data_IF_099761230029
#
_entry.id   IF_099761230029
#
_cell.length_a   1.000
_cell.length_b   1.000
_cell.length_c   1.000
_cell.angle_alpha   90.00
_cell.angle_beta   90.00
_cell.angle_gamma   90.00
#
_symmetry.space_group_name_H-M   'P 1'
#
loop_
_entity.id
_entity.type
_entity.pdbx_description
1 polymer ?
#
# COMPACT_ATOMS: atom_id res chain seq x y z
N UNK A 1 -16.03 2.54 -11.56
CA UNK A 1 -14.75 2.77 -10.94
C UNK A 1 -14.87 4.56 -9.66
N UNK A 2 -15.38 4.45 -8.37
CA UNK A 2 -15.97 5.92 -7.60
C UNK A 2 -14.10 6.44 -7.86
N UNK A 3 -14.81 8.39 -7.65
CA UNK A 3 -13.14 8.95 -7.39
C UNK A 3 -12.15 8.66 -6.70
N UNK A 4 -12.31 8.01 -5.43
CA UNK A 4 -12.11 7.70 -4.33
C UNK A 4 -11.00 6.36 -4.65
N UNK A 5 -11.25 5.52 -5.34
CA UNK A 5 -10.33 4.30 -5.40
C UNK A 5 -9.69 4.79 -6.75
N UNK A 6 -10.05 5.44 -7.57
CA UNK A 6 -9.08 6.30 -8.56
C UNK A 6 -7.90 7.05 -7.71
N UNK A 7 -8.16 8.13 -6.90
CA UNK A 7 -7.09 8.51 -6.22
C UNK A 7 -6.39 7.50 -5.00
N UNK A 8 -6.90 6.45 -4.88
CA UNK A 8 -6.12 5.68 -3.73
C UNK A 8 -5.13 4.84 -4.58
N UNK A 9 -5.26 4.46 -5.63
CA UNK A 9 -4.48 3.79 -7.05
C UNK A 9 -3.30 4.75 -7.27
N UNK A 10 -3.65 6.20 -7.52
CA UNK A 10 -2.94 7.17 -8.46
C UNK A 10 -1.35 6.70 -7.06
N UNK A 11 -2.03 7.39 -5.32
CA UNK A 11 -0.92 7.29 -4.75
C UNK A 11 0.35 6.12 -4.97
N UNK A 12 -0.51 4.82 -4.51
CA UNK A 12 -0.02 3.54 -4.48
C UNK A 12 1.14 3.30 -5.93
N UNK A 13 0.52 3.49 -6.89
CA UNK A 13 1.18 3.66 -8.45
C UNK A 13 2.38 4.56 -7.97
N UNK A 14 1.89 5.69 -7.90
CA UNK A 14 3.07 6.54 -7.29
C UNK A 14 4.42 6.06 -6.78
N UNK A 15 4.20 5.68 -5.45
CA UNK A 15 4.93 5.53 -4.30
C UNK A 15 5.69 4.18 -4.94
N UNK A 16 5.30 2.86 -5.40
CA UNK A 16 5.94 1.72 -6.79
C UNK A 16 6.85 1.95 -7.45
N UNK A 17 6.44 3.50 -8.01
CA UNK A 17 7.37 4.11 -9.36
C UNK A 17 8.89 4.46 -8.25
N UNK A 18 8.45 5.54 -7.76
CA UNK A 18 9.17 6.16 -6.33
C UNK A 18 9.92 5.05 -5.62
N UNK A 19 9.62 3.67 -5.68
CA UNK A 19 10.44 2.44 -4.52
C UNK A 19 11.89 2.05 -5.46
N UNK A 20 11.07 1.81 -7.08
CA UNK A 20 11.65 1.14 -8.12
C UNK A 20 13.02 2.21 -8.32
N UNK A 21 13.04 3.26 -8.58
CA UNK A 21 13.34 4.47 -9.50
C UNK A 21 14.82 4.92 -8.13
N UNK A 22 14.07 4.78 -6.99
CA UNK A 22 15.54 5.44 -5.74
C UNK A 22 16.46 4.55 -5.40
N UNK A 23 16.15 2.84 -6.06
CA UNK A 23 17.05 2.58 -5.32
C UNK A 23 17.09 1.64 -3.69
N UNK A 24 16.27 2.62 -3.12
CA UNK A 24 15.52 2.45 -1.79
C UNK A 24 15.01 1.22 -1.90
N UNK A 25 15.01 0.07 -2.22
CA UNK A 25 15.12 -1.21 -2.64
C UNK A 25 14.84 -1.72 -0.99
N UNK A 26 14.42 -1.12 0.32
CA UNK A 26 14.29 -1.63 1.15
C UNK A 26 12.36 -1.91 1.25
N UNK A 27 12.10 -2.69 1.42
CA UNK A 27 11.39 -3.64 0.24
C UNK A 27 10.11 -3.89 0.80
N UNK A 28 9.38 -4.67 -0.31
CA UNK A 28 8.09 -5.20 0.41
C UNK A 28 8.26 -6.11 1.42
N UNK A 29 9.57 -7.22 1.39
CA UNK A 29 10.54 -7.87 2.46
C UNK A 29 9.54 -7.23 4.01
N UNK A 30 10.02 -5.96 4.13
CA UNK A 30 10.04 -4.70 5.11
C UNK A 30 8.29 -4.20 5.44
N UNK A 31 7.66 -4.34 4.14
CA UNK A 31 5.89 -4.41 4.61
C UNK A 31 5.69 -5.90 5.15
N UNK A 32 6.27 -6.82 4.80
CA UNK A 32 6.24 -8.21 5.39
C UNK A 32 6.30 -8.01 6.86
N UNK A 33 7.88 -7.67 7.43
CA UNK A 33 7.71 -7.98 8.64
C UNK A 33 6.96 -7.38 9.63
N UNK A 34 6.60 -6.04 9.05
CA UNK A 34 5.30 -5.67 9.84
C UNK A 34 4.18 -6.06 10.14
N UNK A 35 3.51 -7.51 9.59
CA UNK A 35 2.77 -8.00 9.63
C UNK A 35 3.17 -9.37 10.50
N UNK A 36 4.23 -9.87 10.80
CA UNK A 36 4.64 -10.37 11.95
C UNK A 36 5.53 -10.64 13.02
N UNK A 37 6.50 -9.49 12.99
CA UNK A 37 7.16 -9.32 14.35
C UNK A 37 6.83 -8.03 14.63
N UNK A 38 6.43 -7.60 16.30
CA UNK A 38 6.57 -6.11 16.79
C UNK A 38 7.93 -5.96 16.94
N UNK A 39 8.35 -4.85 17.17
CA UNK A 39 9.43 -3.89 17.13
C UNK A 39 11.20 -3.73 16.31
N UNK A 40 10.93 -2.20 16.31
CA UNK A 40 12.74 -1.84 15.56
C UNK A 40 13.13 -2.02 14.30
N UNK A 41 13.46 -1.03 13.89
CA UNK A 41 14.63 0.15 13.47
C UNK A 41 14.53 0.95 12.61
N UNK A 42 15.17 2.32 12.65
CA UNK A 42 15.40 3.08 12.30
C UNK A 42 16.78 3.18 11.29
N UNK A 43 16.61 3.29 9.81
CA UNK A 43 17.69 3.60 8.94
C UNK A 43 17.36 4.66 7.86
N UNK A 44 18.28 6.32 8.32
CA UNK A 44 18.54 7.08 7.19
C UNK A 44 18.28 7.09 5.84
N UNK A 45 17.62 8.31 5.58
CA UNK A 45 17.00 8.55 4.17
C UNK A 45 17.53 10.37 3.40
N UNK A 46 18.29 9.96 2.16
CA UNK A 46 18.67 11.23 1.81
C UNK A 46 18.41 12.60 2.30
N UNK A 47 18.88 13.60 2.37
CA UNK A 47 18.33 14.85 3.18
C UNK A 47 17.77 16.47 2.11
N UNK A 48 17.93 16.09 1.14
CA UNK A 48 17.31 16.97 0.31
C UNK A 48 16.03 17.51 -0.48
N UNK A 49 15.44 16.85 -1.03
CA UNK A 49 14.05 16.18 -1.28
C UNK A 49 13.39 15.43 -0.29
N UNK A 50 13.80 15.48 1.32
CA UNK A 50 13.70 14.07 1.67
C UNK A 50 12.45 14.13 2.57
N UNK A 51 12.31 15.53 3.29
CA UNK A 51 11.12 15.32 4.00
C UNK A 51 10.05 15.29 3.39
N UNK A 52 8.99 16.19 2.15
CA UNK A 52 8.06 15.76 1.64
C UNK A 52 7.90 14.62 1.53
N UNK A 53 9.14 13.77 0.82
CA UNK A 53 9.06 12.39 0.81
C UNK A 53 9.00 11.36 1.61
N UNK A 54 9.90 11.46 2.48
CA UNK A 54 9.69 11.11 4.09
C UNK A 54 8.21 11.30 4.53
N UNK A 55 7.81 12.10 4.97
CA UNK A 55 6.35 12.29 4.84
C UNK A 55 5.08 11.76 4.18
N UNK A 56 5.21 11.77 3.41
CA UNK A 56 4.57 10.88 1.97
C UNK A 56 4.65 9.20 1.90
N UNK A 57 5.97 8.83 2.38
CA UNK A 57 6.12 7.65 2.56
C UNK A 57 5.57 6.90 4.04
N UNK A 58 5.51 7.92 5.19
CA UNK A 58 5.38 7.48 6.35
C UNK A 58 3.85 7.51 6.48
N UNK A 59 3.24 8.30 5.69
CA UNK A 59 1.78 7.95 5.31
C UNK A 59 1.46 7.32 4.80
N UNK A 60 2.14 6.84 3.45
CA UNK A 60 1.46 5.24 3.33
C UNK A 60 1.96 4.42 3.18
N UNK A 61 2.83 3.93 4.50
CA UNK A 61 3.34 3.11 5.37
C UNK A 61 2.10 2.73 6.21
N UNK A 62 1.80 3.87 6.97
CA UNK A 62 0.70 3.62 8.14
C UNK A 62 -0.57 3.57 7.55
N UNK A 63 -1.00 4.21 6.78
CA UNK A 63 -2.01 3.89 6.25
C UNK A 63 -2.09 2.47 5.60
N UNK A 64 -1.23 1.86 5.19
CA UNK A 64 -1.32 0.81 4.73
C UNK A 64 -1.14 -0.34 6.11
N UNK A 65 -0.50 0.37 7.56
CA UNK A 65 -0.64 -0.56 8.55
C UNK A 65 -2.27 -0.30 8.77
N UNK A 66 -3.38 -0.12 8.76
CA UNK A 66 -4.70 0.72 9.37
C UNK A 66 -5.28 -0.30 8.68
N UNK A 67 -4.79 -1.31 7.68
CA UNK A 67 -5.44 -1.83 6.45
C UNK A 67 -5.45 -3.56 7.31
N UNK A 68 -6.65 -3.83 7.49
CA UNK A 68 -6.83 -5.43 7.49
C UNK A 68 -6.17 -6.46 6.42
N UNK A 69 -5.08 -7.60 7.36
CA UNK A 69 -4.44 -8.58 6.49
C UNK A 69 -5.26 -8.70 5.03
N UNK A 70 -6.46 -9.12 4.73
CA UNK A 70 -7.38 -9.20 3.62
C UNK A 70 -7.07 -8.39 2.48
N UNK A 71 -7.17 -6.98 3.18
CA UNK A 71 -7.39 -5.52 2.44
C UNK A 71 -6.03 -5.73 1.67
N UNK A 72 -4.95 -5.50 2.99
CA UNK A 72 -3.58 -5.82 2.79
C UNK A 72 -3.16 -6.59 1.65
N UNK A 73 -3.34 -7.93 1.48
CA UNK A 73 -3.38 -8.80 0.51
C UNK A 73 -3.63 -8.12 -0.65
N UNK A 74 -5.55 -8.09 -0.65
CA UNK A 74 -6.06 -7.73 -2.23
C UNK A 74 -5.44 -6.35 -2.62
N UNK A 75 -5.17 -5.29 -1.74
CA UNK A 75 -4.05 -3.79 -2.31
C UNK A 75 -2.94 -4.20 -3.19
N UNK A 76 -2.22 -5.29 -2.17
CA UNK A 76 -1.04 -5.72 -2.90
C UNK A 76 -0.84 -6.21 -3.91
N UNK A 77 -1.71 -7.51 -4.34
CA UNK A 77 -2.16 -8.13 -5.79
C UNK A 77 -2.54 -6.85 -6.70
N UNK A 78 -3.13 -5.96 -6.22
CA UNK A 78 -3.91 -5.59 -7.14
C UNK A 78 -2.79 -4.14 -7.79
N UNK A 79 -2.26 -3.72 -7.04
CA UNK A 79 -1.56 -2.51 -7.20
C UNK A 79 -0.16 -3.00 -6.96
N UNK A 80 0.37 -3.09 -6.18
CA UNK A 80 2.08 -3.12 -5.71
C UNK A 80 2.92 -4.13 -6.04
N UNK A 81 1.95 -5.57 -6.34
CA UNK A 81 2.72 -6.97 -7.16
C UNK A 81 3.57 -6.65 -8.50
N UNK A 82 4.95 -7.16 -8.34
CA UNK A 82 5.58 -6.62 -9.66
C UNK A 82 4.62 -6.92 -11.13
N UNK A 83 3.85 -7.82 -11.08
CA UNK A 83 2.56 -8.17 -11.55
C UNK A 83 1.42 -7.80 -11.74
N UNK A 84 0.59 -7.18 -11.83
CA UNK A 84 -0.54 -6.81 -10.73
C UNK A 84 -1.75 -8.29 -11.20
N UNK A 85 -2.34 -8.49 -10.50
CA UNK A 85 -3.20 -9.45 -10.90
C UNK A 85 -5.30 -9.32 -11.13
N UNK A 86 -5.40 -9.81 -12.04
CA UNK A 86 -7.05 -9.74 -11.84
C UNK A 86 -7.78 -10.12 -10.80
N UNK A 87 -8.55 -9.75 -10.71
CA UNK A 87 -9.47 -9.97 -9.56
C UNK A 87 -10.22 -11.34 -9.28
N UNK A 88 -10.06 -12.14 -10.39
CA UNK A 88 -10.42 -13.51 -9.96
C UNK A 88 -9.48 -14.20 -9.91
N UNK A 89 -7.82 -14.21 -10.50
CA UNK A 89 -6.74 -13.91 -9.98
C UNK A 89 -6.54 -14.39 -8.17
N UNK A 90 -6.45 -13.19 -7.73
CA UNK A 90 -6.51 -12.98 -6.55
C UNK A 90 -7.67 -13.66 -5.74
N UNK A 91 -9.12 -14.01 -6.53
CA UNK A 91 -9.73 -14.86 -5.24
C UNK A 91 -9.61 -15.78 -5.58
N UNK A 92 -8.82 -16.66 -7.09
CA UNK A 92 -8.55 -18.22 -6.60
C UNK A 92 -7.27 -18.18 -5.97
N UNK A 93 -6.51 -17.18 -5.78
CA UNK A 93 -4.89 -17.40 -5.15
C UNK A 93 -5.01 -17.13 -3.51
N UNK A 94 -6.23 -16.39 -3.12
CA UNK A 94 -6.28 -15.94 -1.54
C UNK A 94 -7.68 -16.86 -1.35
N UNK A 95 -8.29 -18.08 -1.97
CA UNK A 95 -9.17 -19.31 -1.61
C UNK A 95 -10.02 -18.01 -0.70
N UNK A 96 -10.84 -17.21 -1.78
CA UNK A 96 -12.30 -16.44 -1.28
C UNK A 96 -13.05 -15.94 -2.54
N UNK A 97 -14.26 -16.15 -2.50
CA UNK A 97 -15.08 -15.86 -3.74
C UNK A 97 -14.67 -14.23 -3.96
N UNK A 98 -15.12 -14.15 -5.74
CA UNK A 98 -15.05 -12.70 -6.00
C UNK A 98 -15.44 -11.62 -5.48
N UNK A 99 -16.57 -11.95 -5.50
CA UNK A 99 -17.19 -10.54 -4.35
C UNK A 99 -17.00 -9.90 -2.93
N UNK A 100 -16.29 -11.35 -2.54
CA UNK A 100 -15.34 -10.90 -0.99
C UNK A 100 -14.45 -10.18 -1.39
N UNK A 101 -13.56 -9.91 -2.75
CA UNK A 101 -11.90 -9.59 -3.04
C UNK A 101 -13.14 -8.19 -3.60
N UNK A 102 -13.72 -8.03 -4.19
CA UNK A 102 -14.04 -7.11 -4.48
C UNK A 102 -14.52 -6.16 -3.38
N UNK A 103 -15.22 -6.28 -2.24
CA UNK A 103 -15.51 -5.66 -1.07
C UNK A 103 -14.14 -5.33 -0.57
N UNK A 104 -13.32 -6.37 -0.15
CA UNK A 104 -12.49 -5.90 -0.04
C UNK A 104 -11.42 -5.02 -0.29
N UNK A 105 -10.95 -5.00 -1.54
CA UNK A 105 -9.93 -3.89 -2.31
C UNK A 105 -11.34 -2.40 -2.01
N UNK A 106 -12.93 -2.53 -2.55
CA UNK A 106 -12.70 -1.15 -2.29
C UNK A 106 -12.67 -0.93 -0.94
N UNK A 107 -13.24 -1.53 0.77
CA UNK A 107 -13.00 -0.68 1.71
C UNK A 107 -11.79 -0.57 1.59
N UNK A 108 -10.79 -1.66 1.27
CA UNK A 108 -9.48 -1.38 1.42
C UNK A 108 -9.08 -0.35 0.74
N UNK A 109 -9.07 0.21 -0.24
CA UNK A 109 -8.67 1.62 -0.84
C UNK A 109 -9.64 2.77 -0.55
N UNK A 110 -10.93 2.81 -0.17
CA UNK A 110 -11.20 3.86 0.65
C UNK A 110 -10.79 4.19 2.28
N UNK A 111 -10.50 2.99 3.47
CA UNK A 111 -9.71 3.56 3.83
C UNK A 111 -8.32 3.59 3.83
N UNK A 112 -7.81 3.14 3.04
CA UNK A 112 -6.25 3.58 2.49
C UNK A 112 -6.15 5.37 2.11
N UNK A 113 -6.89 5.22 1.47
CA UNK A 113 -7.38 6.83 1.25
C UNK A 113 -7.28 8.00 2.74
N UNK A 114 -8.37 7.32 2.95
CA UNK A 114 -8.62 8.50 4.27
C UNK A 114 -7.89 8.39 5.03
N UNK A 115 -6.98 6.85 5.68
CA UNK A 115 -5.80 7.15 6.47
C UNK A 115 -4.25 7.78 5.92
N UNK A 116 -4.35 7.88 4.73
CA UNK A 116 -3.28 8.65 3.93
C UNK A 116 -3.12 10.05 3.95
N UNK A 117 -4.90 10.38 3.88
CA UNK A 117 -4.99 12.20 3.70
C UNK A 117 -5.07 12.48 5.26
N UNK A 118 -5.68 12.09 6.20
CA UNK A 118 -5.44 12.11 7.50
C UNK A 118 -4.03 12.62 7.91
N UNK A 119 -3.28 11.47 7.50
CA UNK A 119 -1.43 11.83 7.49
C UNK A 119 -0.72 12.77 7.14
N UNK A 120 -1.13 12.98 5.75
CA UNK A 120 -0.30 13.60 4.84
C UNK A 120 -0.82 15.20 5.22
N UNK A 121 -2.02 15.57 6.11
CA UNK A 121 -2.55 16.80 5.91
C UNK A 121 -2.64 17.27 4.60
N UNK A 122 -3.99 16.79 3.77
CA UNK A 122 -4.38 17.38 2.44
C UNK A 122 -5.69 17.67 3.77
#
# INVERSE_FOLDING_TARGET
MTPLIREAKNVLMNYRRLARLTGCSYSLDEIYRVTEESFMSEATVPQFAGEHCLNCQLAIITAWQALSSKEQQVIFYTYLGKEPMRMIEIAEKMDYSLKSIEKFKAQGSMRFLSEFKQRYKL
#
